data_IF_758799695791
#
_entry.id   IF_758799695791
#
_cell.length_a   1.000
_cell.length_b   1.000
_cell.length_c   1.000
_cell.angle_alpha   90.00
_cell.angle_beta   90.00
_cell.angle_gamma   90.00
#
_symmetry.space_group_name_H-M   'P 1'
#
loop_
_entity.id
_entity.type
_entity.pdbx_description
1 polymer ?
#
# COMPACT_ATOMS: atom_id res chain seq x y z
N UNK A 1 -2.63 21.52 -7.75
CA UNK A 1 -3.24 20.75 -7.13
C UNK A 1 -3.39 20.46 -5.67
N UNK A 2 -4.28 20.21 -5.38
CA UNK A 2 -4.64 20.65 -3.42
C UNK A 2 -4.57 19.40 -2.86
N UNK A 3 -3.29 20.30 -2.01
CA UNK A 3 -3.46 18.34 -1.15
C UNK A 3 -4.38 17.19 -0.70
N UNK A 4 -5.55 17.97 -0.52
CA UNK A 4 -6.66 17.31 -0.10
C UNK A 4 -7.05 16.05 -1.61
N UNK A 5 -6.66 17.01 -2.49
CA UNK A 5 -7.25 16.05 -4.36
C UNK A 5 -5.74 14.64 -4.25
N UNK A 6 -4.67 14.95 -3.43
CA UNK A 6 -3.53 14.11 -3.37
C UNK A 6 -4.29 12.58 -2.30
N UNK A 7 -4.66 13.03 -1.65
CA UNK A 7 -5.32 12.46 -0.21
C UNK A 7 -6.28 11.63 -0.56
N UNK A 8 -7.55 12.29 -1.61
CA UNK A 8 -8.47 11.70 -2.12
C UNK A 8 -8.04 10.44 -2.95
N UNK A 9 -6.94 11.00 -3.62
CA UNK A 9 -7.05 10.02 -4.64
C UNK A 9 -6.07 9.02 -3.97
N UNK A 10 -5.46 9.11 -3.01
CA UNK A 10 -5.22 7.59 -2.23
C UNK A 10 -5.58 6.84 -1.72
N UNK A 11 -6.72 7.25 -1.15
CA UNK A 11 -7.86 6.52 0.01
C UNK A 11 -8.64 5.76 -1.15
N UNK A 12 -9.12 6.39 -2.37
CA UNK A 12 -9.94 6.18 -3.11
C UNK A 12 -9.34 4.85 -4.02
N UNK A 13 -8.26 4.98 -3.87
CA UNK A 13 -7.18 4.04 -4.69
C UNK A 13 -7.17 2.85 -3.96
N UNK A 14 -6.84 2.67 -2.39
CA UNK A 14 -6.44 2.16 -1.29
C UNK A 14 -7.82 1.13 -0.82
N UNK A 15 -9.23 1.78 -1.15
CA UNK A 15 -10.29 1.20 -1.06
C UNK A 15 -11.31 0.52 -1.99
N UNK A 16 -10.62 0.31 -3.21
CA UNK A 16 -10.98 -0.11 -4.19
C UNK A 16 -10.07 -2.00 -3.91
N UNK A 17 -8.76 -2.18 -2.97
CA UNK A 17 -8.37 -3.04 -2.60
C UNK A 17 -9.15 -3.64 -1.17
N UNK A 18 -9.97 -2.89 -0.63
CA UNK A 18 -10.92 -3.44 0.66
C UNK A 18 -12.22 -4.14 0.08
N UNK A 19 -12.30 -5.21 0.33
CA UNK A 19 -13.59 -5.83 0.55
C UNK A 19 -14.24 -6.12 1.82
N UNK A 20 -15.70 -5.47 1.48
CA UNK A 20 -16.37 -5.05 2.31
C UNK A 20 -16.77 -6.21 3.59
N UNK A 21 -16.92 -7.41 2.59
CA UNK A 21 -17.63 -8.65 3.95
C UNK A 21 -15.96 -9.49 4.76
N UNK A 22 -14.34 -8.86 4.13
CA UNK A 22 -13.44 -9.73 4.49
C UNK A 22 -12.37 -9.07 4.97
N UNK A 23 -12.35 -7.57 4.90
CA UNK A 23 -11.51 -6.77 4.99
C UNK A 23 -10.52 -6.56 4.09
N UNK A 24 -9.22 -6.75 3.79
CA UNK A 24 -8.02 -6.48 2.66
C UNK A 24 -8.53 -7.78 1.66
N UNK A 25 -8.64 -7.73 0.21
CA UNK A 25 -7.79 -8.87 -0.41
C UNK A 25 -7.30 -10.02 0.28
N UNK A 26 -7.65 -11.35 -0.35
CA UNK A 26 -6.86 -12.78 0.28
C UNK A 26 -6.03 -12.57 0.13
N UNK A 27 -5.03 -13.31 0.64
CA UNK A 27 -3.42 -13.36 1.56
C UNK A 27 -3.02 -13.11 -0.15
N UNK A 28 -2.90 -14.78 -0.60
CA UNK A 28 -2.85 -15.06 -2.17
C UNK A 28 -3.01 -13.87 -3.17
N UNK A 29 -4.34 -13.50 -2.78
CA UNK A 29 -4.47 -12.28 -4.13
C UNK A 29 -3.64 -10.79 -3.73
N UNK A 30 -3.25 -10.73 -2.18
CA UNK A 30 -2.02 -9.63 -1.76
C UNK A 30 -0.48 -9.38 -2.36
N UNK A 31 -0.56 -11.03 -2.26
CA UNK A 31 0.85 -11.43 -2.46
C UNK A 31 1.18 -11.05 -4.27
N UNK A 32 -0.10 -11.71 -5.05
CA UNK A 32 -0.08 -11.34 -6.54
C UNK A 32 -0.02 -9.89 -6.46
N UNK A 33 -0.98 -9.11 -6.17
CA UNK A 33 -0.81 -7.80 -6.35
C UNK A 33 0.63 -7.31 -6.06
N UNK A 34 1.42 -8.00 -5.19
CA UNK A 34 2.37 -7.30 -4.78
C UNK A 34 3.64 -7.96 -5.35
N UNK A 35 3.98 -9.45 -6.18
CA UNK A 35 4.82 -10.19 -6.65
C UNK A 35 5.53 -10.45 -5.17
N UNK A 36 4.52 -11.10 -4.47
CA UNK A 36 5.28 -11.79 -3.50
C UNK A 36 4.97 -13.14 -3.57
N UNK A 37 5.79 -14.20 -3.15
CA UNK A 37 5.99 -15.89 -3.93
C UNK A 37 5.24 -16.35 -2.54
N UNK A 38 4.37 -17.28 -2.62
CA UNK A 38 3.77 -17.89 -1.66
C UNK A 38 3.00 -19.38 -1.74
N UNK A 39 3.96 -20.05 -3.50
CA UNK A 39 3.24 -21.21 -3.48
C UNK A 39 3.88 -22.40 -3.12
N UNK A 40 5.02 -21.89 -1.54
CA UNK A 40 5.86 -22.86 -0.87
C UNK A 40 5.22 -22.64 0.34
N UNK A 41 4.44 -21.71 0.93
CA UNK A 41 4.40 -21.35 2.08
C UNK A 41 2.74 -22.32 2.60
N UNK A 42 2.85 -22.52 3.77
CA UNK A 42 2.08 -23.52 4.35
C UNK A 42 0.45 -22.14 4.83
N UNK A 43 -0.50 -22.72 4.42
CA UNK A 43 -1.67 -21.85 3.84
C UNK A 43 -1.83 -21.36 6.08
N UNK A 44 -1.27 -21.72 6.71
CA UNK A 44 -1.60 -21.17 7.97
C UNK A 44 -0.52 -20.16 8.34
N UNK A 45 0.51 -20.63 7.98
CA UNK A 45 1.51 -19.53 7.62
C UNK A 45 1.61 -17.99 6.88
N UNK A 46 0.76 -17.88 5.31
CA UNK A 46 1.12 -17.14 4.48
C UNK A 46 0.72 -16.01 4.96
N UNK A 47 -0.11 -15.34 5.77
CA UNK A 47 -0.54 -14.33 6.20
C UNK A 47 0.87 -13.58 6.97
N UNK A 48 1.11 -14.33 7.49
CA UNK A 48 2.47 -13.45 8.52
C UNK A 48 4.10 -13.54 7.87
N UNK A 49 3.52 -14.62 6.62
CA UNK A 49 4.95 -14.78 5.92
C UNK A 49 4.78 -13.62 4.55
N UNK A 50 3.60 -13.18 4.39
CA UNK A 50 3.56 -12.02 3.12
C UNK A 50 3.27 -10.70 4.35
N UNK A 51 2.84 -10.71 5.23
CA UNK A 51 3.02 -9.75 6.09
C UNK A 51 4.59 -9.10 6.37
N UNK A 52 5.56 -10.20 6.54
CA UNK A 52 6.73 -10.32 6.92
C UNK A 52 7.80 -9.56 6.13
N UNK A 53 6.94 -9.84 4.25
CA UNK A 53 7.80 -9.21 3.26
C UNK A 53 7.18 -7.81 2.88
N UNK A 54 5.56 -7.68 3.24
CA UNK A 54 5.09 -6.25 3.35
C UNK A 54 5.61 -5.07 3.91
N UNK A 55 6.10 -5.26 5.57
CA UNK A 55 6.98 -4.48 6.17
C UNK A 55 7.87 -4.15 5.61
N UNK A 56 9.09 -4.16 5.06
CA UNK A 56 9.98 -3.30 4.37
C UNK A 56 9.87 -2.91 3.78
N UNK A 57 9.06 -3.82 2.66
CA UNK A 57 8.64 -2.89 1.02
C UNK A 57 7.65 -1.79 1.84
N UNK A 58 6.61 -1.84 2.01
CA UNK A 58 6.16 -0.72 2.21
C UNK A 58 6.75 0.87 3.17
N UNK A 59 7.62 -0.03 3.94
CA UNK A 59 8.72 1.12 4.94
C UNK A 59 9.32 1.59 3.28
N UNK A 60 10.10 0.75 2.59
CA UNK A 60 11.43 1.58 1.78
C UNK A 60 10.06 2.48 0.83
N UNK A 61 8.95 1.83 0.44
CA UNK A 61 7.95 2.43 -0.01
C UNK A 61 7.57 3.59 0.74
N UNK A 62 7.40 4.08 1.22
CA UNK A 62 7.28 5.19 2.47
C UNK A 62 7.96 5.96 2.49
N UNK A 63 9.09 6.17 2.32
CA UNK A 63 10.48 7.47 3.00
C UNK A 63 10.08 8.11 1.56
N UNK A 64 10.25 7.33 0.24
CA UNK A 64 10.66 8.25 -1.23
C UNK A 64 8.97 8.99 -1.52
N UNK A 65 7.83 7.80 -0.62
CA UNK A 65 6.59 8.94 -1.10
C UNK A 65 6.17 9.85 -0.23
N UNK A 66 6.56 9.48 0.89
CA UNK A 66 6.36 10.80 1.91
C UNK A 66 7.39 12.47 1.53
N UNK A 67 8.93 11.89 0.99
CA UNK A 67 9.64 13.42 0.22
C UNK A 67 8.65 14.09 -0.89
N UNK A 68 8.06 13.13 -1.77
CA UNK A 68 7.38 13.33 -2.99
C UNK A 68 6.04 14.39 -2.54
N UNK A 69 5.32 13.65 -1.71
CA UNK A 69 4.26 13.89 -0.54
C UNK A 69 4.68 15.82 -0.16
N UNK A 70 5.49 16.12 0.41
CA UNK A 70 6.26 16.81 1.44
C UNK A 70 6.68 17.55 -0.05
N UNK A 71 7.32 17.24 -0.71
CA UNK A 71 7.48 18.02 -2.02
C UNK A 71 6.63 18.96 -2.93
N UNK A 72 5.36 18.33 -3.10
CA UNK A 72 4.21 18.48 -3.79
C UNK A 72 3.16 19.54 -2.85
N UNK A 73 3.76 19.52 -1.50
CA UNK A 73 2.72 20.10 -0.49
C UNK A 73 3.39 21.78 -0.71
N UNK A 74 4.93 21.68 -0.34
CA UNK A 74 5.99 22.80 -0.43
C UNK A 74 5.54 23.76 -1.87
N UNK A 75 5.54 23.01 -3.08
CA UNK A 75 4.96 23.35 -4.01
C UNK A 75 3.88 24.05 -4.36
N UNK A 76 3.08 23.87 -3.56
CA UNK A 76 1.65 24.17 -3.71
C UNK A 76 1.65 25.29 -2.87
N UNK A 77 2.19 25.47 -1.63
CA UNK A 77 2.17 26.78 -0.58
C UNK A 77 2.95 27.93 -1.06
N UNK A 78 4.01 27.59 -1.96
CA UNK A 78 4.70 28.89 -2.52
C UNK A 78 4.23 29.47 -3.74
N UNK A 79 3.37 29.06 -4.45
CA UNK A 79 2.54 29.42 -5.56
C UNK A 79 1.30 30.24 -5.05
#
# INVERSE_FOLDING_TARGET
VSPTHILLRFVSHVSHIFQPATGFVSVDEQAALKGIDVMGVDDGLKDEYVRRELIPRRHAELVPWRQHLMERMRQNATN
#
